data_IF_254056595056
#
_entry.id   IF_254056595056
#
_cell.length_a   1.000
_cell.length_b   1.000
_cell.length_c   1.000
_cell.angle_alpha   90.00
_cell.angle_beta   90.00
_cell.angle_gamma   90.00
#
_symmetry.space_group_name_H-M   'P 1'
#
loop_
_entity.id
_entity.type
_entity.pdbx_description
1 polymer ?
#
# COMPACT_ATOMS: atom_id res chain seq x y z
N UNK A 1 -36.97 -35.04 -0.03
CA UNK A 1 -37.07 -33.74 0.01
C UNK A 1 -36.20 -33.33 1.12
N UNK A 2 -35.17 -32.77 0.85
CA UNK A 2 -34.79 -31.98 1.98
C UNK A 2 -33.99 -31.13 1.17
N UNK A 3 -34.25 -29.45 1.49
CA UNK A 3 -33.66 -28.18 1.25
C UNK A 3 -32.64 -28.08 1.73
N UNK A 4 -31.56 -27.32 1.44
CA UNK A 4 -30.33 -26.64 2.18
C UNK A 4 -30.62 -25.62 1.81
N UNK A 5 -30.60 -24.55 2.85
CA UNK A 5 -30.73 -23.50 3.42
C UNK A 5 -29.52 -22.51 3.53
N UNK A 6 -29.15 -21.49 2.62
CA UNK A 6 -28.00 -20.80 2.50
C UNK A 6 -27.73 -19.95 3.74
N UNK A 7 -26.40 -19.95 3.80
CA UNK A 7 -25.37 -19.22 4.52
C UNK A 7 -25.36 -17.49 4.17
N UNK A 8 -26.00 -16.58 4.92
CA UNK A 8 -25.89 -15.47 4.35
C UNK A 8 -24.92 -14.52 4.91
N UNK A 9 -24.08 -13.71 4.10
CA UNK A 9 -22.63 -13.33 4.72
C UNK A 9 -23.48 -12.02 5.10
N UNK A 10 -22.69 -11.99 6.35
CA UNK A 10 -23.30 -10.46 7.04
C UNK A 10 -21.83 -9.52 7.24
N UNK A 11 -22.26 -8.25 7.29
CA UNK A 11 -21.33 -7.38 7.64
C UNK A 11 -20.29 -7.34 8.86
N UNK A 12 -19.46 -7.96 8.84
CA UNK A 12 -18.33 -7.40 10.09
C UNK A 12 -18.15 -6.49 9.89
N UNK A 13 -18.96 -5.41 10.81
CA UNK A 13 -18.51 -4.39 11.11
C UNK A 13 -17.75 -4.77 12.31
N UNK A 14 -16.42 -4.24 12.67
CA UNK A 14 -15.41 -4.16 13.75
C UNK A 14 -15.95 -3.68 15.28
N UNK A 15 -16.94 -4.66 15.60
CA UNK A 15 -17.58 -4.63 16.77
C UNK A 15 -16.19 -4.77 18.11
N UNK A 16 -15.94 -3.54 18.19
CA UNK A 16 -14.52 -3.16 19.24
C UNK A 16 -15.26 -3.42 20.59
N UNK A 17 -14.73 -4.16 21.53
CA UNK A 17 -15.00 -4.61 23.36
C UNK A 17 -16.09 -4.11 23.64
N UNK A 18 -17.22 -4.84 23.50
CA UNK A 18 -18.41 -5.23 25.62
C UNK A 18 -17.28 -6.09 26.26
N UNK A 19 -16.44 -5.31 27.30
CA UNK A 19 -15.67 -6.10 27.94
C UNK A 19 -16.81 -5.51 29.42
N UNK A 20 -16.77 -6.61 30.36
CA UNK A 20 -17.96 -6.33 31.43
C UNK A 20 -17.30 -5.48 32.12
N UNK A 21 -18.21 -4.07 33.02
CA UNK A 21 -18.12 -3.48 33.55
C UNK A 21 -17.43 -3.64 34.78
N UNK A 22 -16.13 -3.04 34.34
CA UNK A 22 -15.01 -2.29 35.66
C UNK A 22 -13.95 -2.03 34.98
N UNK A 23 -14.17 -0.23 34.58
CA UNK A 23 -13.18 0.19 34.42
C UNK A 23 -13.61 1.51 33.69
N UNK A 24 -13.82 2.41 34.49
CA UNK A 24 -14.25 3.80 34.08
C UNK A 24 -13.26 4.75 33.30
N UNK A 25 -11.86 4.72 33.78
CA UNK A 25 -10.76 4.97 32.98
C UNK A 25 -9.82 4.58 32.00
N UNK A 26 -10.44 3.41 31.46
CA UNK A 26 -10.04 2.58 30.58
C UNK A 26 -10.85 2.99 29.45
N UNK A 27 -12.29 3.01 29.45
CA UNK A 27 -13.28 3.49 28.37
C UNK A 27 -13.48 5.05 27.88
N UNK A 28 -12.95 5.91 29.06
CA UNK A 28 -12.67 7.47 28.52
C UNK A 28 -11.29 7.60 27.42
N UNK A 29 -10.06 6.95 27.48
CA UNK A 29 -9.39 6.87 26.92
C UNK A 29 -9.53 6.31 24.99
N UNK A 30 -10.40 4.70 25.57
CA UNK A 30 -10.48 4.30 23.85
C UNK A 30 -11.67 4.98 23.39
N UNK A 31 -12.86 5.74 23.91
CA UNK A 31 -13.12 6.53 23.23
C UNK A 31 -13.17 7.71 22.43
N UNK A 32 -11.63 8.25 23.48
CA UNK A 32 -11.39 9.22 23.19
C UNK A 32 -9.81 9.06 21.80
N UNK A 33 -9.82 7.89 21.67
CA UNK A 33 -9.04 7.57 20.01
C UNK A 33 -9.95 6.32 19.44
N UNK A 34 -11.57 6.21 19.47
CA UNK A 34 -11.95 6.37 18.06
C UNK A 34 -12.92 7.64 18.07
N UNK A 35 -12.74 8.62 18.65
CA UNK A 35 -13.37 9.68 17.68
C UNK A 35 -12.01 10.32 17.72
N UNK A 36 -11.03 10.85 17.47
CA UNK A 36 -9.70 11.17 17.31
C UNK A 36 -9.27 10.45 15.69
N UNK A 37 -9.32 8.85 15.70
CA UNK A 37 -9.29 8.51 14.26
C UNK A 37 -10.71 8.61 13.19
N UNK A 38 -12.14 8.99 14.14
CA UNK A 38 -13.24 9.64 13.32
C UNK A 38 -12.66 10.93 12.64
N UNK A 39 -12.50 11.54 13.71
CA UNK A 39 -12.13 13.30 12.94
C UNK A 39 -10.76 13.23 11.91
N UNK A 40 -9.93 12.35 12.30
CA UNK A 40 -8.64 12.75 11.08
C UNK A 40 -9.40 11.58 9.86
N UNK A 41 -10.16 10.89 9.86
CA UNK A 41 -10.84 10.13 8.44
C UNK A 41 -11.52 11.34 7.91
N UNK A 42 -12.01 12.00 8.81
CA UNK A 42 -12.62 13.43 8.01
C UNK A 42 -12.20 14.36 7.47
N UNK A 43 -11.13 14.40 7.38
CA UNK A 43 -10.03 15.89 6.73
C UNK A 43 -9.50 14.71 5.02
N UNK A 44 -9.90 12.99 5.05
CA UNK A 44 -9.49 12.60 3.42
C UNK A 44 -10.82 13.08 2.60
N UNK A 45 -10.62 13.50 1.42
CA UNK A 45 -11.32 13.51 0.85
C UNK A 45 -12.16 12.28 0.36
N UNK A 46 -13.17 12.11 0.17
CA UNK A 46 -14.32 10.77 -0.97
C UNK A 46 -14.39 9.96 0.33
N UNK A 47 -14.17 10.23 1.88
CA UNK A 47 -13.86 9.23 2.94
C UNK A 47 -15.07 8.63 3.29
N UNK A 48 -15.74 9.69 3.58
CA UNK A 48 -17.86 9.23 3.86
C UNK A 48 -18.00 8.59 2.59
N UNK A 49 -17.31 7.82 1.56
CA UNK A 49 -17.87 7.00 0.64
C UNK A 49 -16.99 5.75 0.46
N UNK A 50 -15.90 5.98 1.11
CA UNK A 50 -14.95 4.58 0.77
C UNK A 50 -15.36 3.42 1.67
N UNK A 51 -14.93 2.09 0.74
CA UNK A 51 -15.32 1.00 0.93
C UNK A 51 -14.61 0.30 2.10
N UNK A 52 -15.49 -0.68 2.62
CA UNK A 52 -15.09 -1.63 4.12
C UNK A 52 -13.65 -2.03 3.81
N UNK A 53 -13.00 -2.41 3.07
CA UNK A 53 -11.34 -2.47 2.62
C UNK A 53 -10.30 -1.15 2.79
N UNK A 54 -11.06 -0.18 2.19
CA UNK A 54 -10.47 0.84 2.36
C UNK A 54 -10.44 1.58 3.66
N UNK A 55 -11.39 1.31 4.13
CA UNK A 55 -11.84 2.32 6.06
C UNK A 55 -10.88 0.88 6.50
N UNK A 56 -10.72 -0.28 6.59
CA UNK A 56 -9.90 -1.11 7.13
C UNK A 56 -8.42 -1.06 6.98
N UNK A 57 -8.33 -0.53 6.00
CA UNK A 57 -6.85 -0.14 5.87
C UNK A 57 -6.40 0.78 6.23
N UNK A 58 -7.61 2.08 6.37
CA UNK A 58 -7.25 3.59 7.04
C UNK A 58 -6.56 2.91 8.38
N UNK A 59 -8.35 2.08 9.42
CA UNK A 59 -7.68 2.14 10.50
C UNK A 59 -6.88 1.35 11.17
N UNK A 60 -6.23 0.65 10.59
CA UNK A 60 -5.07 -0.26 10.29
C UNK A 60 -3.52 0.46 10.24
N UNK A 61 -3.78 1.69 9.56
CA UNK A 61 -3.11 2.44 9.18
C UNK A 61 -2.76 3.89 10.55
N UNK A 62 -3.78 4.22 10.72
CA UNK A 62 -4.28 5.28 11.95
C UNK A 62 -3.60 4.31 13.36
N UNK A 63 -4.08 3.23 13.80
CA UNK A 63 -3.54 2.19 14.51
C UNK A 63 -2.52 1.53 15.04
N UNK A 64 -1.81 1.70 13.47
CA UNK A 64 -0.73 0.61 13.53
C UNK A 64 0.73 0.73 14.75
N UNK A 65 0.37 1.82 15.45
CA UNK A 65 1.83 1.92 16.25
C UNK A 65 1.18 0.86 18.09
N UNK A 66 -0.16 0.52 17.84
CA UNK A 66 -0.46 -0.06 19.17
C UNK A 66 -1.38 -1.19 18.34
N UNK A 67 -1.06 -1.80 17.66
CA UNK A 67 -1.61 -2.75 17.19
C UNK A 67 -1.08 -4.32 17.03
N UNK A 68 -1.08 -5.66 17.56
CA UNK A 68 -0.20 -6.44 17.26
C UNK A 68 -0.55 -6.96 15.33
N UNK A 69 0.48 -6.40 14.74
CA UNK A 69 0.55 -6.99 13.66
C UNK A 69 1.33 -8.07 12.81
N UNK A 70 2.27 -8.45 13.68
CA UNK A 70 3.39 -10.34 13.42
C UNK A 70 3.30 -10.96 14.04
N UNK A 71 3.13 -12.11 13.50
CA UNK A 71 2.92 -13.14 14.34
C UNK A 71 4.41 -13.38 15.71
N UNK A 72 3.81 -13.73 16.86
CA UNK A 72 4.35 -13.94 17.97
C UNK A 72 5.49 -14.53 17.77
N UNK A 73 5.73 -15.83 16.87
CA UNK A 73 6.86 -16.54 16.36
C UNK A 73 7.93 -15.79 15.87
N UNK A 74 7.55 -14.66 14.77
CA UNK A 74 8.52 -13.85 14.14
C UNK A 74 9.74 -12.61 15.13
N UNK A 75 9.17 -12.84 16.57
CA UNK A 75 10.01 -12.19 17.16
C UNK A 75 11.64 -12.54 17.62
N UNK A 76 11.45 -14.07 17.45
CA UNK A 76 13.11 -14.70 17.52
C UNK A 76 13.39 -14.07 16.25
N UNK A 77 13.00 -14.26 14.68
CA UNK A 77 13.60 -13.91 13.37
C UNK A 77 13.94 -12.44 13.59
N UNK A 78 12.92 -11.45 14.17
CA UNK A 78 13.58 -10.32 14.00
C UNK A 78 14.23 -9.42 15.30
N UNK A 79 14.79 -10.05 16.23
CA UNK A 79 15.67 -9.75 17.14
C UNK A 79 16.79 -9.21 16.24
N UNK A 80 17.16 -7.86 17.44
CA UNK A 80 17.88 -6.81 17.14
C UNK A 80 17.11 -5.64 16.34
N UNK A 81 15.93 -5.83 15.67
CA UNK A 81 15.14 -4.80 14.68
C UNK A 81 14.42 -4.24 16.09
N UNK A 82 14.75 -2.67 16.43
CA UNK A 82 13.65 -1.76 17.44
C UNK A 82 12.19 -2.05 16.80
N UNK A 83 11.61 -2.77 16.85
CA UNK A 83 10.32 -2.68 17.24
C UNK A 83 9.44 -2.81 18.11
N UNK A 84 8.53 -2.27 18.57
CA UNK A 84 7.75 -2.07 20.04
C UNK A 84 7.15 -3.81 20.32
N UNK A 85 7.22 -4.50 21.06
CA UNK A 85 6.32 -5.69 21.63
C UNK A 85 5.82 -5.77 21.30
N UNK A 86 4.66 -4.80 21.17
CA UNK A 86 3.21 -5.18 21.08
C UNK A 86 2.60 -5.29 19.87
N UNK A 87 3.77 -5.25 18.61
CA UNK A 87 3.79 -5.54 17.27
C UNK A 87 3.57 -7.23 17.34
N UNK A 88 4.24 -7.49 18.43
CA UNK A 88 4.06 -9.22 18.11
C UNK A 88 3.03 -10.12 19.01
N UNK A 89 2.07 -9.22 19.49
CA UNK A 89 0.84 -9.66 20.62
C UNK A 89 -0.03 -9.88 20.32
N UNK A 90 0.22 -10.78 18.74
CA UNK A 90 -1.17 -11.38 18.44
C UNK A 90 -2.02 -12.56 18.97
N UNK A 91 -3.47 -12.67 19.13
CA UNK A 91 -4.11 -13.92 19.47
C UNK A 91 -5.32 -13.91 18.99
N UNK A 92 -5.81 -15.30 19.07
CA UNK A 92 -6.87 -15.58 18.29
C UNK A 92 -8.17 -14.36 18.06
N UNK A 93 -8.50 -13.27 19.31
CA UNK A 93 -9.04 -12.54 18.98
C UNK A 93 -8.69 -11.60 18.40
N UNK A 94 -6.99 -11.11 18.20
CA UNK A 94 -6.44 -10.31 17.59
C UNK A 94 -5.20 -10.86 16.33
N UNK A 95 -5.69 -11.16 15.52
CA UNK A 95 -4.94 -12.33 14.53
C UNK A 95 -3.66 -11.01 13.65
N UNK A 96 -2.54 -11.81 13.28
CA UNK A 96 -1.74 -10.96 12.29
C UNK A 96 -2.09 -10.30 10.89
N UNK A 97 -1.72 -9.24 11.06
CA UNK A 97 -1.98 -8.58 9.58
C UNK A 97 -0.93 -8.94 8.70
N UNK A 98 0.35 -8.87 9.22
CA UNK A 98 1.94 -8.85 8.18
C UNK A 98 2.18 -10.52 8.63
N UNK A 99 1.97 -11.76 8.32
CA UNK A 99 1.93 -13.10 8.64
C UNK A 99 2.68 -13.82 6.84
N UNK A 100 2.58 -15.22 7.14
CA UNK A 100 3.04 -15.99 6.29
C UNK A 100 1.86 -17.09 5.80
N UNK A 101 1.53 -17.35 5.16
CA UNK A 101 0.68 -18.56 4.64
C UNK A 101 1.38 -19.64 4.20
N UNK A 102 2.45 -19.49 3.86
CA UNK A 102 3.54 -20.79 3.89
C UNK A 102 4.94 -20.86 4.94
N UNK A 103 5.65 -20.21 4.17
CA UNK A 103 7.22 -20.22 4.85
C UNK A 103 7.74 -19.26 5.49
N UNK A 104 7.17 -18.93 6.77
CA UNK A 104 8.04 -18.13 7.70
C UNK A 104 9.28 -17.14 7.52
N UNK A 105 9.80 -18.17 7.44
CA UNK A 105 11.69 -17.67 6.90
C UNK A 105 11.67 -16.75 5.74
N UNK A 106 10.99 -17.37 5.03
CA UNK A 106 11.15 -16.42 3.14
C UNK A 106 10.52 -15.04 3.67
N UNK A 107 9.04 -14.84 4.40
CA UNK A 107 8.39 -13.66 4.47
C UNK A 107 9.11 -12.67 5.76
N UNK A 108 9.80 -13.24 6.55
CA UNK A 108 10.45 -12.34 7.71
C UNK A 108 11.72 -11.80 6.88
N UNK A 109 12.73 -12.44 6.23
CA UNK A 109 13.42 -12.11 4.71
C UNK A 109 12.78 -11.11 4.00
N UNK A 110 11.74 -11.33 3.85
CA UNK A 110 10.87 -10.20 2.50
C UNK A 110 11.13 -8.79 3.36
N UNK A 111 10.37 -9.21 4.61
CA UNK A 111 10.29 -8.08 5.50
C UNK A 111 11.23 -7.34 6.07
N UNK A 112 12.46 -7.70 6.14
CA UNK A 112 14.02 -7.39 6.64
C UNK A 112 13.97 -6.39 5.42
N UNK A 113 14.53 -7.01 3.97
CA UNK A 113 14.26 -6.66 2.84
C UNK A 113 14.01 -4.97 2.74
N UNK A 114 12.98 -4.90 3.16
CA UNK A 114 11.63 -3.73 3.14
C UNK A 114 12.44 -3.27 4.39
N UNK A 115 12.44 -3.42 5.70
CA UNK A 115 12.75 -2.59 6.47
C UNK A 115 14.36 -1.45 5.83
N UNK A 116 15.45 -2.31 5.48
CA UNK A 116 16.47 -2.32 5.08
C UNK A 116 16.64 -1.04 3.75
N UNK A 117 15.11 -0.93 3.13
CA UNK A 117 15.15 -0.32 2.08
C UNK A 117 15.61 1.13 2.32
N UNK A 118 15.39 1.89 3.49
CA UNK A 118 15.14 3.68 3.57
C UNK A 118 16.98 3.47 3.93
N UNK A 119 17.94 2.51 4.87
CA UNK A 119 19.52 2.46 4.34
C UNK A 119 19.69 2.41 3.19
N UNK A 120 19.28 1.72 2.46
CA UNK A 120 19.94 1.46 1.52
C UNK A 120 19.77 2.69 0.21
N UNK A 121 18.37 3.07 0.10
CA UNK A 121 18.06 4.60 -0.40
C UNK A 121 18.86 5.56 0.06
N UNK A 122 19.04 5.86 1.50
CA UNK A 122 19.81 7.16 1.76
C UNK A 122 21.33 6.78 1.49
N UNK A 123 22.02 5.35 1.42
CA UNK A 123 23.23 5.72 0.90
C UNK A 123 23.76 5.61 -0.62
N UNK A 124 22.40 4.95 -1.11
CA UNK A 124 22.42 5.22 -2.47
C UNK A 124 22.70 7.09 -2.66
N UNK A 125 21.58 8.03 -1.92
CA UNK A 125 21.78 9.10 -1.86
C UNK A 125 23.03 10.16 -1.86
N UNK A 126 23.20 9.28 -0.58
CA UNK A 126 24.69 10.12 0.25
C UNK A 126 26.20 9.15 -0.76
N UNK A 127 25.95 8.52 -1.82
CA UNK A 127 27.20 7.72 -2.77
C UNK A 127 26.74 8.89 -4.17
N UNK A 128 25.75 10.06 -4.12
CA UNK A 128 25.75 10.56 -5.30
C UNK A 128 24.78 9.80 -6.53
N UNK A 129 24.12 8.89 -6.58
CA UNK A 129 23.47 7.84 -7.47
C UNK A 129 21.44 8.55 -6.78
N UNK A 130 21.41 9.34 -6.32
CA UNK A 130 19.76 9.80 -6.54
C UNK A 130 18.95 9.26 -7.57
N UNK A 131 19.41 9.28 -8.82
CA UNK A 131 18.00 9.36 -9.63
C UNK A 131 18.08 7.81 -10.02
N UNK A 132 19.09 6.98 -9.45
CA UNK A 132 18.82 5.59 -9.49
C UNK A 132 17.30 4.94 -8.61
N UNK A 133 17.26 6.41 -7.12
CA UNK A 133 16.84 5.89 -6.23
C UNK A 133 15.11 5.20 -6.81
N UNK A 134 14.13 6.14 -7.54
CA UNK A 134 13.19 5.37 -7.87
C UNK A 134 13.25 4.06 -8.27
N UNK A 135 13.72 3.77 -9.15
CA UNK A 135 14.28 2.41 -9.30
C UNK A 135 14.52 1.23 -8.46
N UNK A 136 15.56 1.72 -7.56
CA UNK A 136 15.99 0.45 -6.60
C UNK A 136 14.59 0.45 -5.25
N UNK A 137 13.76 1.89 -5.17
CA UNK A 137 12.45 1.46 -4.80
C UNK A 137 11.51 0.24 -5.20
N UNK A 138 11.26 0.42 -6.14
CA UNK A 138 10.53 -0.09 -7.72
C UNK A 138 10.58 -1.74 -7.43
N UNK A 139 12.22 -1.94 -7.41
CA UNK A 139 12.92 -3.07 -7.53
C UNK A 139 12.57 -3.64 -6.11
N UNK A 140 12.62 -3.00 -4.72
CA UNK A 140 12.65 -4.03 -4.01
C UNK A 140 10.62 -3.96 -3.37
N UNK A 141 10.30 -3.17 -3.68
CA UNK A 141 8.48 -3.66 -3.88
C UNK A 141 8.26 -4.25 -4.54
N UNK A 142 8.65 -5.11 -5.75
CA UNK A 142 8.08 -5.72 -6.75
C UNK A 142 8.62 -6.78 -6.30
N UNK A 143 9.85 -7.05 -5.87
CA UNK A 143 10.39 -8.22 -5.08
C UNK A 143 9.42 -8.97 -3.96
N UNK A 144 9.48 -7.49 -3.09
CA UNK A 144 8.03 -8.06 -2.16
C UNK A 144 6.54 -8.52 -2.19
N UNK A 145 6.11 -7.78 -3.51
CA UNK A 145 4.92 -8.40 -4.27
C UNK A 145 5.38 -9.92 -4.90
N UNK A 146 6.22 -10.46 -5.60
CA UNK A 146 6.99 -11.24 -5.62
C UNK A 146 6.57 -12.38 -4.56
N UNK A 147 7.01 -12.13 -3.41
CA UNK A 147 6.98 -12.82 -2.46
C UNK A 147 5.41 -13.20 -2.06
N UNK A 148 4.74 -11.86 -1.97
CA UNK A 148 3.61 -11.48 -1.51
C UNK A 148 2.53 -13.16 -2.36
N UNK A 149 2.86 -13.03 -3.61
CA UNK A 149 2.38 -13.94 -4.37
C UNK A 149 2.22 -15.48 -4.47
N UNK A 150 3.37 -15.80 -4.64
CA UNK A 150 4.26 -16.74 -3.84
C UNK A 150 3.62 -17.52 -2.93
N UNK A 151 3.80 -16.75 -1.76
CA UNK A 151 2.93 -16.89 -0.66
C UNK A 151 1.44 -17.27 -0.56
N UNK A 152 1.33 -16.32 -1.58
CA UNK A 152 -0.83 -16.51 -2.02
C UNK A 152 -0.64 -17.53 -2.79
N UNK A 153 0.10 -18.23 -3.25
CA UNK A 153 0.02 -19.61 -3.64
C UNK A 153 -0.84 -19.39 -5.17
N UNK A 154 -0.47 -17.81 -5.61
CA UNK A 154 -1.23 -17.52 -7.18
C UNK A 154 -0.22 -16.86 -8.37
N UNK A 155 0.66 -17.19 -8.03
CA UNK A 155 2.10 -16.68 -8.96
C UNK A 155 1.90 -17.55 -10.19
N UNK A 156 1.34 -18.51 -10.20
CA UNK A 156 1.66 -19.54 -11.09
C UNK A 156 0.42 -19.51 -12.05
N UNK A 157 -0.39 -18.20 -11.18
CA UNK A 157 -2.18 -18.10 -12.25
C UNK A 157 -2.10 -16.95 -13.41
N UNK A 158 -2.93 -16.93 -14.58
CA UNK A 158 -2.67 -15.93 -15.13
C UNK A 158 -3.97 -15.06 -14.20
N UNK A 159 -3.47 -13.87 -13.40
CA UNK A 159 -4.06 -12.92 -12.44
C UNK A 159 -4.39 -11.92 -12.93
N UNK A 160 -5.50 -11.54 -12.51
CA UNK A 160 -5.72 -9.50 -12.41
C UNK A 160 -5.44 -9.13 -10.97
N UNK A 161 -3.93 -8.27 -11.39
CA UNK A 161 -3.55 -7.66 -10.04
C UNK A 161 -4.63 -6.98 -9.61
N UNK A 162 -4.73 -6.94 -7.77
CA UNK A 162 -5.95 -5.98 -7.34
C UNK A 162 -4.41 -4.91 -6.52
N UNK A 163 -3.04 -4.76 -7.05
CA UNK A 163 -2.31 -3.69 -6.26
C UNK A 163 -1.25 -3.66 -7.61
N UNK A 164 -0.77 -2.63 -7.85
CA UNK A 164 0.20 -1.53 -8.58
C UNK A 164 1.36 -0.98 -7.90
N UNK A 165 2.65 -1.16 -9.03
CA UNK A 165 3.40 -0.50 -9.02
C UNK A 165 3.96 0.61 -9.38
N UNK A 166 4.58 1.60 -9.19
CA UNK A 166 4.76 2.50 -10.13
C UNK A 166 5.33 3.73 -10.08
N UNK A 167 6.55 4.10 -10.89
CA UNK A 167 7.21 5.25 -10.87
C UNK A 167 6.82 6.23 -11.69
N UNK A 168 6.85 7.52 -11.03
CA UNK A 168 5.79 8.83 -11.52
C UNK A 168 6.96 9.31 -12.32
N UNK A 169 6.79 10.43 -13.18
CA UNK A 169 7.73 11.36 -13.63
C UNK A 169 7.17 12.86 -12.71
N UNK A 170 8.52 12.73 -12.75
CA UNK A 170 8.73 13.95 -11.65
C UNK A 170 9.25 15.18 -12.78
N UNK A 171 9.12 15.41 -13.77
CA UNK A 171 8.79 16.68 -14.82
C UNK A 171 7.88 16.78 -15.42
N UNK A 172 6.74 15.61 -14.80
CA UNK A 172 5.10 16.21 -15.24
C UNK A 172 5.08 17.67 -14.06
N UNK A 173 3.66 17.86 -15.01
CA UNK A 173 3.22 19.34 -13.86
C UNK A 173 2.55 18.30 -12.48
N UNK A 174 2.35 18.62 -11.38
CA UNK A 174 1.39 18.60 -10.48
C UNK A 174 -0.05 17.93 -11.07
N UNK A 175 -0.43 18.24 -11.97
CA UNK A 175 -1.80 18.28 -11.73
C UNK A 175 -1.97 17.33 -13.12
N UNK A 176 -0.82 17.23 -13.68
CA UNK A 176 -0.76 15.87 -14.96
C UNK A 176 -0.04 14.78 -14.27
N UNK A 177 0.35 14.51 -13.13
CA UNK A 177 1.18 13.82 -12.05
C UNK A 177 -0.25 13.02 -11.39
N UNK A 178 -1.46 14.04 -11.34
CA UNK A 178 -2.38 13.53 -10.06
C UNK A 178 -3.49 12.82 -11.34
N UNK A 179 -3.66 13.32 -13.05
CA UNK A 179 -4.18 13.16 -13.62
C UNK A 179 -3.88 11.38 -13.96
N UNK A 180 -2.44 11.64 -14.03
CA UNK A 180 -1.56 9.97 -14.22
C UNK A 180 -2.24 9.25 -13.36
N UNK A 181 -2.10 9.32 -12.15
CA UNK A 181 -2.18 8.34 -10.94
C UNK A 181 -3.81 7.79 -11.19
N UNK A 182 -4.48 8.74 -11.08
CA UNK A 182 -5.67 8.68 -11.20
C UNK A 182 -6.11 7.91 -12.48
N UNK A 183 -5.68 8.16 -13.66
CA UNK A 183 -6.38 7.49 -14.72
C UNK A 183 -5.43 5.88 -14.53
N UNK A 184 -4.29 5.34 -14.03
CA UNK A 184 -3.61 4.26 -13.96
C UNK A 184 -4.56 3.38 -12.54
N UNK A 185 -4.93 4.12 -11.82
CA UNK A 185 -5.84 3.20 -10.27
C UNK A 185 -7.32 3.22 -11.30
N UNK A 186 -7.71 3.58 -12.15
CA UNK A 186 -9.15 3.86 -12.75
C UNK A 186 -9.41 2.59 -13.71
N UNK A 187 -7.86 2.48 -14.45
CA UNK A 187 -8.01 1.32 -15.38
C UNK A 187 -7.72 0.10 -14.26
N UNK A 188 -6.73 -0.13 -13.48
CA UNK A 188 -6.97 -1.36 -12.56
C UNK A 188 -8.48 -1.52 -12.07
N UNK A 189 -8.79 -0.53 -11.68
CA UNK A 189 -10.38 -1.14 -11.22
C UNK A 189 -10.83 -1.10 -12.06
N UNK A 190 -11.45 -0.48 -13.76
CA UNK A 190 -12.19 -0.97 -14.82
C UNK A 190 -11.50 -2.54 -15.22
N UNK A 191 -10.05 -2.79 -14.85
CA UNK A 191 -9.61 -4.04 -15.65
C UNK A 191 -10.66 -5.04 -14.45
N UNK A 192 -10.48 -5.06 -12.90
CA UNK A 192 -11.20 -5.69 -11.98
C UNK A 192 -12.49 -5.89 -12.18
N UNK A 193 -13.09 -4.62 -12.73
CA UNK A 193 -15.09 -4.95 -12.57
C UNK A 193 -15.07 -5.85 -14.20
N UNK A 194 -13.69 -5.56 -15.04
CA UNK A 194 -14.51 -6.30 -16.13
C UNK A 194 -14.20 -7.75 -16.24
N UNK A 195 -13.03 -8.14 -15.52
CA UNK A 195 -13.06 -9.13 -15.14
C UNK A 195 -13.89 -10.54 -14.35
N UNK A 196 -14.74 -9.77 -13.59
CA UNK A 196 -15.70 -9.95 -12.31
C UNK A 196 -17.52 -10.01 -12.84
N UNK A 197 -17.35 -9.27 -14.40
CA UNK A 197 -18.48 -9.59 -14.58
C UNK A 197 -19.08 -11.09 -15.14
N UNK A 198 -20.15 -11.05 -15.06
CA UNK A 198 -20.99 -12.27 -15.38
C UNK A 198 -20.90 -12.53 -17.12
N UNK A 199 -20.98 -11.44 -17.55
CA UNK A 199 -21.14 -11.59 -19.05
C UNK A 199 -19.86 -11.30 -19.25
N UNK A 200 -18.45 -11.46 -19.07
CA UNK A 200 -17.04 -11.38 -19.10
C UNK A 200 -17.64 -11.77 -20.28
N UNK A 201 -16.59 -11.20 -20.96
CA UNK A 201 -16.07 -11.67 -22.74
C UNK A 201 -15.34 -12.63 -22.45
N UNK A 202 -15.44 -14.35 -23.34
CA UNK A 202 -14.47 -15.44 -23.80
C UNK A 202 -12.88 -15.54 -23.60
N UNK A 203 -13.24 -13.93 -24.88
CA UNK A 203 -11.46 -13.70 -25.00
C UNK A 203 -10.85 -12.46 -24.05
N UNK A 204 -11.27 -12.20 -22.92
CA UNK A 204 -11.12 -11.35 -22.17
C UNK A 204 -9.49 -10.64 -22.52
N UNK A 205 -8.79 -12.07 -22.15
CA UNK A 205 -7.03 -12.00 -22.23
C UNK A 205 -6.54 -12.11 -23.22
N UNK A 206 -7.05 -11.45 -24.60
CA UNK A 206 -6.92 -11.61 -26.29
C UNK A 206 -6.83 -9.76 -25.84
N UNK A 207 -7.73 -9.32 -25.16
CA UNK A 207 -8.06 -7.98 -25.71
C UNK A 207 -7.31 -6.88 -24.97
N UNK A 208 -7.08 -7.69 -23.82
CA UNK A 208 -6.27 -6.68 -22.92
C UNK A 208 -4.95 -6.25 -23.29
N UNK A 209 -4.08 -4.92 -23.33
CA UNK A 209 -2.88 -4.45 -23.93
C UNK A 209 -2.43 -4.80 -23.17
N UNK A 210 -1.02 -5.56 -23.02
CA UNK A 210 0.19 -5.79 -22.06
C UNK A 210 1.08 -4.95 -21.10
N UNK A 211 0.46 -3.31 -21.89
CA UNK A 211 0.22 -2.51 -20.90
C UNK A 211 -0.08 -2.15 -19.77
N UNK A 212 -1.22 -2.65 -19.40
CA UNK A 212 -2.21 -2.60 -18.26
C UNK A 212 -1.19 -3.38 -16.87
N UNK A 213 -0.85 -4.51 -17.59
CA UNK A 213 0.14 -5.44 -16.50
C UNK A 213 1.47 -5.06 -16.84
N UNK A 214 2.16 -4.65 -17.01
CA UNK A 214 3.37 -3.95 -17.24
C UNK A 214 4.12 -3.94 -15.96
N UNK A 215 4.20 -5.16 -14.85
CA UNK A 215 5.13 -5.68 -13.78
C UNK A 215 6.24 -6.60 -13.95
N UNK A 216 7.67 -6.60 -13.50
CA UNK A 216 8.69 -6.73 -13.82
C UNK A 216 8.55 -8.75 -14.62
N UNK A 217 9.32 -8.78 -15.57
CA UNK A 217 10.13 -9.92 -15.74
C UNK A 217 11.01 -9.94 -14.97
N UNK A 218 10.65 -10.72 -13.99
CA UNK A 218 11.90 -11.04 -12.89
C UNK A 218 12.20 -12.86 -13.30
N UNK A 219 13.44 -12.34 -14.17
CA UNK A 219 14.05 -13.76 -14.46
C UNK A 219 14.18 -14.05 -12.98
N UNK A 220 14.12 -15.65 -12.84
CA UNK A 220 14.43 -16.13 -11.81
C UNK A 220 15.88 -16.53 -11.74
N UNK A 221 16.91 -15.94 -11.11
CA UNK A 221 18.35 -16.47 -11.16
C UNK A 221 18.13 -16.92 -9.66
N UNK A 222 19.09 -18.20 -9.87
CA UNK A 222 19.14 -19.49 -8.33
C UNK A 222 19.92 -18.73 -7.30
N UNK A 223 19.00 -19.11 -6.24
CA UNK A 223 19.48 -18.39 -5.28
C UNK A 223 21.24 -18.89 -4.47
N UNK A 224 21.56 -17.98 -4.65
CA UNK A 224 23.32 -17.70 -4.34
C UNK A 224 22.95 -18.20 -2.15
N UNK A 225 23.51 -18.76 -1.97
CA UNK A 225 22.82 -19.14 -0.47
C UNK A 225 23.43 -18.20 0.09
N UNK A 226 23.47 -18.48 1.94
CA UNK A 226 23.48 -17.31 2.68
C UNK A 226 24.90 -16.86 3.22
N UNK A 227 25.52 -15.87 3.12
CA UNK A 227 26.87 -15.08 3.42
C UNK A 227 26.53 -14.70 4.59
N UNK A 228 27.39 -15.68 5.53
CA UNK A 228 27.61 -15.04 6.96
C UNK A 228 27.38 -14.19 7.88
N UNK A 229 26.50 -13.53 8.10
CA UNK A 229 26.46 -12.87 10.02
C UNK A 229 27.65 -13.23 10.70
N UNK A 230 28.58 -11.82 10.63
CA UNK A 230 29.38 -12.58 11.76
C UNK A 230 30.30 -11.01 11.81
N UNK A 231 30.13 -10.74 12.87
CA UNK A 231 30.72 -10.21 13.62
C UNK A 231 30.94 -8.32 13.86
N UNK A 232 29.85 -7.86 14.72
CA UNK A 232 30.40 -6.38 15.06
C UNK A 232 30.67 -6.38 16.76
N UNK A 233 31.57 -5.50 17.25
CA UNK A 233 32.38 -5.10 18.58
C UNK A 233 34.05 -5.45 18.72
N UNK A 234 34.72 -4.85 19.17
CA UNK A 234 34.99 -3.54 19.41
C UNK A 234 36.47 -3.45 18.96
N UNK A 235 37.14 -2.54 20.20
CA UNK A 235 37.93 -1.22 19.63
C UNK A 235 39.20 -0.65 19.91
N UNK A 236 39.59 0.24 19.30
CA UNK A 236 41.29 1.21 19.53
C UNK A 236 42.12 0.29 18.40
N UNK A 237 43.21 1.51 17.65
CA UNK A 237 43.89 2.74 18.38
C UNK A 237 44.26 3.29 17.14
N UNK A 238 44.63 4.71 17.42
CA UNK A 238 45.31 5.65 16.61
C UNK A 238 46.60 5.50 15.99
N UNK A 239 46.95 5.72 14.64
CA UNK A 239 48.23 7.21 14.26
C UNK A 239 47.82 7.22 12.38
N UNK A 240 48.50 8.18 12.00
CA UNK A 240 48.48 9.27 12.39
C UNK A 240 49.17 9.76 10.92
N UNK A 241 48.82 11.26 10.24
CA UNK A 241 49.47 12.19 9.07
C UNK A 241 48.87 11.15 7.48
N UNK A 242 48.54 12.01 6.77
CA UNK A 242 49.21 14.10 7.04
C UNK A 242 48.18 14.75 5.49
N UNK A 243 48.32 15.88 6.09
CA UNK A 243 47.97 16.98 5.04
C UNK A 243 48.29 17.28 3.69
N UNK A 244 47.15 18.04 3.10
CA UNK A 244 47.00 18.61 2.31
C UNK A 244 45.77 19.67 1.78
N UNK A 245 46.44 20.88 1.61
CA UNK A 245 45.30 21.81 1.79
C UNK A 245 44.51 22.24 0.21
N UNK A 246 43.49 23.07 0.19
CA UNK A 246 43.12 24.07 -0.42
C UNK A 246 42.52 24.12 -2.04
N UNK A 247 41.68 24.98 -2.05
CA UNK A 247 40.63 24.55 -3.31
C UNK A 247 39.15 24.97 -3.34
N UNK A 248 38.68 25.90 -2.83
CA UNK A 248 37.59 26.52 -2.78
C UNK A 248 36.98 27.04 -4.36
N UNK A 249 36.06 26.23 -4.84
CA UNK A 249 35.01 26.87 -5.94
C UNK A 249 34.02 25.75 -5.61
N UNK A 250 32.44 26.94 -5.24
CA UNK A 250 31.38 26.53 -5.11
C UNK A 250 30.85 27.03 -6.76
N UNK A 251 30.00 25.66 -6.78
CA UNK A 251 29.13 25.82 -7.91
C UNK A 251 27.51 26.27 -6.99
N UNK A 252 26.65 27.03 -7.14
CA UNK A 252 25.70 27.55 -6.85
C UNK A 252 24.28 26.55 -8.14
N UNK A 253 24.34 25.57 -7.53
CA UNK A 253 23.13 24.99 -8.53
C UNK A 253 22.22 24.92 -7.49
N UNK A 254 21.19 26.60 -7.69
CA UNK A 254 19.81 26.19 -7.48
C UNK A 254 19.19 24.59 -7.88
N UNK A 255 18.54 23.75 -7.02
CA UNK A 255 17.69 22.99 -7.04
C UNK A 255 16.63 23.45 -6.34
N UNK A 256 15.64 23.57 -7.77
CA UNK A 256 13.83 23.74 -7.40
C UNK A 256 13.50 22.35 -6.61
N UNK A 257 13.64 22.29 -5.50
CA UNK A 257 12.80 21.47 -4.85
C UNK A 257 11.15 21.56 -5.03
N UNK A 258 10.66 20.57 -6.17
CA UNK A 258 9.05 20.93 -6.41
C UNK A 258 8.49 20.40 -4.98
N UNK A 259 8.22 21.08 -3.76
CA UNK A 259 7.13 21.01 -2.71
C UNK A 259 5.41 20.72 -3.32
N UNK A 260 5.37 19.60 -3.96
CA UNK A 260 4.16 19.25 -4.23
C UNK A 260 3.26 19.57 -2.76
N UNK A 261 2.28 19.89 -2.64
CA UNK A 261 1.81 20.49 -1.28
C UNK A 261 0.32 19.21 -1.16
N UNK A 262 0.80 18.27 -1.05
CA UNK A 262 -0.21 17.50 -0.50
C UNK A 262 -0.81 17.59 1.27
N UNK A 263 -1.48 17.58 1.29
CA UNK A 263 -2.24 17.95 2.32
C UNK A 263 -3.50 16.96 2.78
N UNK A 264 -4.05 16.17 3.57
CA UNK A 264 -2.74 15.28 4.90
C UNK A 264 -3.29 14.09 4.28
N UNK A 265 -2.06 13.37 4.95
CA UNK A 265 -1.89 12.15 5.18
C UNK A 265 -1.30 11.45 5.82
N UNK A 266 -1.07 10.81 6.60
CA UNK A 266 -0.33 9.90 7.41
C UNK A 266 1.30 10.59 7.17
N UNK A 267 1.61 11.50 7.86
CA UNK A 267 3.42 11.35 7.94
C UNK A 267 3.57 9.91 9.21
N UNK A 268 4.68 9.52 9.00
CA UNK A 268 5.22 8.30 9.80
C UNK A 268 5.46 8.66 11.40
N UNK A 269 5.15 8.21 11.97
CA UNK A 269 4.69 8.74 13.65
C UNK A 269 6.54 9.61 13.96
N UNK A 270 6.88 11.10 13.87
CA UNK A 270 7.72 11.51 14.80
C UNK A 270 7.91 11.32 15.92
N UNK A 271 9.02 11.23 16.77
CA UNK A 271 8.83 11.45 17.80
C UNK A 271 9.38 12.79 18.34
N UNK A 272 8.28 13.56 18.68
CA UNK A 272 7.74 14.59 19.56
C UNK A 272 6.64 15.31 20.05
N UNK A 273 5.79 14.87 21.08
CA UNK A 273 4.64 16.02 21.51
C UNK A 273 5.03 16.88 21.60
N UNK A 274 3.82 18.07 21.04
CA UNK A 274 4.26 19.83 21.47
C UNK A 274 2.73 20.29 20.58
N UNK A 275 1.74 20.55 21.64
CA UNK A 275 0.64 21.55 20.89
C UNK A 275 1.05 22.36 19.46
N UNK A 276 -0.30 22.59 18.82
CA UNK A 276 0.12 23.98 18.07
C UNK A 276 -1.68 24.09 18.67
N UNK A 277 -1.90 25.41 18.55
CA UNK A 277 -3.13 26.20 19.44
C UNK A 277 -4.42 26.55 17.98
N UNK A 278 -5.76 26.95 18.27
CA UNK A 278 -6.61 26.66 17.43
C UNK A 278 -6.34 28.60 16.45
N UNK A 279 -7.23 28.21 15.04
CA UNK A 279 -7.80 29.49 14.79
C UNK A 279 -8.79 28.80 13.96
N UNK A 280 -9.93 30.35 14.04
CA UNK A 280 -11.06 30.38 13.96
C UNK A 280 -11.56 30.33 12.36
N UNK A 281 -12.81 29.90 12.38
CA UNK A 281 -13.71 29.55 11.02
C UNK A 281 -13.85 30.91 10.39
N UNK A 282 -14.23 31.19 9.04
CA UNK A 282 -14.69 31.88 8.33
C UNK A 282 -15.72 31.15 7.31
N UNK A 283 -16.73 30.65 7.17
CA UNK A 283 -17.83 30.38 6.03
C UNK A 283 -18.33 31.78 5.10
N UNK A 284 -18.22 31.71 4.11
CA UNK A 284 -18.77 32.13 2.73
C UNK A 284 -19.65 31.16 1.84
N UNK A 285 -20.77 32.12 2.14
CA UNK A 285 -22.07 31.73 1.04
C UNK A 285 -21.98 32.34 -0.19
N UNK A 286 -23.06 31.64 -0.83
CA UNK A 286 -23.06 32.79 -2.26
C UNK A 286 -24.72 31.92 -2.77
N UNK A 287 -25.69 32.56 -2.71
CA UNK A 287 -27.25 32.04 -3.46
C UNK A 287 -26.79 32.46 -4.53
N UNK A 288 -28.09 32.08 -5.90
CA UNK A 288 -28.49 32.81 -6.69
C UNK A 288 -28.56 31.58 -7.68
N UNK A 289 -29.46 31.01 -8.54
CA UNK A 289 -30.73 31.66 -8.83
C UNK A 289 -30.76 30.53 -9.68
N UNK A 290 -32.44 29.98 -9.15
CA UNK A 290 -33.17 29.06 -10.66
C UNK A 290 -33.78 30.18 -11.49
N UNK A 291 -34.29 29.41 -12.28
CA UNK A 291 -35.05 29.12 -13.82
C UNK A 291 -35.31 28.57 -14.73
N UNK A 292 -36.47 27.89 -15.03
CA UNK A 292 -36.40 26.26 -16.27
C UNK A 292 -36.35 27.04 -17.13
N UNK A 293 -36.31 25.77 -18.03
CA UNK A 293 -36.47 25.60 -19.95
C UNK A 293 -36.81 24.52 -20.00
N UNK A 294 -37.56 24.19 -20.99
CA UNK A 294 -38.38 22.97 -21.53
C UNK A 294 -38.31 21.65 -21.71
N UNK A 295 -38.32 20.26 -21.18
CA UNK A 295 -38.51 19.00 -22.16
C UNK A 295 -38.65 18.87 -23.11
N UNK A 296 -37.61 17.82 -24.41
CA UNK A 296 -38.00 16.92 -24.87
C UNK A 296 -37.73 15.46 -24.36
N UNK A 297 -38.50 14.15 -24.48
CA UNK A 297 -38.45 13.55 -23.97
C UNK A 297 -37.05 12.55 -24.02
N UNK A 298 -36.58 12.07 -22.69
CA UNK A 298 -35.08 11.37 -21.93
C UNK A 298 -36.00 10.28 -22.31
N UNK A 299 -35.58 9.30 -23.18
CA UNK A 299 -35.58 7.94 -23.27
C UNK A 299 -34.37 7.20 -22.22
N UNK A 300 -34.72 6.60 -21.12
CA UNK A 300 -34.27 6.15 -19.45
C UNK A 300 -33.59 5.02 -19.92
N UNK A 301 -32.78 5.44 -21.18
CA UNK A 301 -31.00 4.54 -21.20
C UNK A 301 -30.67 4.45 -19.40
N UNK A 302 -31.17 3.49 -18.85
CA UNK A 302 -30.62 2.93 -17.58
C UNK A 302 -29.48 2.80 -17.83
N UNK A 303 -28.32 2.56 -17.50
CA UNK A 303 -26.76 1.80 -17.72
C UNK A 303 -27.41 0.30 -17.24
N UNK A 304 -27.45 -0.87 -17.83
CA UNK A 304 -27.74 -1.58 -17.72
C UNK A 304 -26.84 -2.18 -16.01
N UNK A 305 -27.25 -2.22 -15.01
CA UNK A 305 -27.11 -2.72 -14.12
C UNK A 305 -25.83 -4.08 -13.86
N UNK A 306 -24.45 -3.88 -14.27
CA UNK A 306 -23.88 -4.93 -14.28
C UNK A 306 -23.99 -5.52 -13.04
N UNK A 307 -24.28 -7.48 -13.24
CA UNK A 307 -23.84 -8.08 -12.61
C UNK A 307 -22.37 -8.83 -12.44
N UNK A 308 -22.04 -8.77 -10.93
CA UNK A 308 -20.86 -9.24 -11.14
C UNK A 308 -20.94 -11.25 -10.38
N UNK A 309 -20.08 -12.05 -10.79
CA UNK A 309 -19.69 -13.11 -10.43
C UNK A 309 -18.73 -12.93 -8.87
N UNK A 310 -18.37 -11.68 -8.28
CA UNK A 310 -18.21 -11.48 -7.26
C UNK A 310 -18.22 -10.35 -6.64
N UNK A 311 -18.19 -9.74 -5.86
CA UNK A 311 -17.98 -8.15 -5.71
C UNK A 311 -16.38 -7.41 -5.95
N UNK A 312 -16.58 -6.31 -6.86
CA UNK A 312 -14.97 -6.33 -7.25
C UNK A 312 -14.57 -5.46 -6.09
N UNK A 313 -13.05 -5.99 -5.98
CA UNK A 313 -12.55 -5.98 -5.04
C UNK A 313 -11.78 -3.88 -4.72
N UNK A 314 -11.30 -3.63 -3.80
CA UNK A 314 -10.98 -2.26 -3.52
C UNK A 314 -9.14 -3.21 -4.18
N UNK A 315 -8.70 -1.84 -5.24
CA UNK A 315 -7.34 -1.91 -5.80
C UNK A 315 -6.22 -0.52 -4.97
N UNK A 316 -5.26 -1.18 -5.08
CA UNK A 316 -3.91 -0.55 -4.37
C UNK A 316 -3.06 -0.19 -5.31
N UNK A 317 -2.31 1.07 -5.16
CA UNK A 317 -1.42 1.55 -5.86
C UNK A 317 -0.14 2.16 -4.70
N UNK A 318 0.66 1.71 -5.06
CA UNK A 318 2.34 2.41 -4.61
C UNK A 318 2.82 2.52 -5.98
N UNK A 319 2.84 4.49 -5.28
CA UNK A 319 3.60 4.96 -6.62
C UNK A 319 4.23 5.96 -6.03
N UNK A 320 5.21 5.74 -7.09
CA UNK A 320 7.21 6.28 -6.69
C UNK A 320 7.26 7.68 -7.09
N UNK A 321 7.51 8.42 -6.67
CA UNK A 321 7.99 10.03 -6.30
C UNK A 321 8.99 10.13 -5.38
N UNK A 322 10.54 10.22 -6.29
CA UNK A 322 11.69 10.28 -5.96
C UNK A 322 12.07 9.09 -5.01
N UNK A 323 11.88 9.71 -3.66
CA UNK A 323 11.88 8.84 -2.34
C UNK A 323 10.96 8.67 -1.95
N UNK A 324 9.41 8.95 -2.14
CA UNK A 324 8.37 8.99 -1.50
C UNK A 324 7.18 7.60 -2.33
N UNK A 325 6.99 6.99 -1.52
CA UNK A 325 5.70 5.96 -1.94
C UNK A 325 4.52 6.60 -1.32
N UNK A 326 3.66 6.84 -2.13
CA UNK A 326 1.93 6.92 -2.27
C UNK A 326 1.17 6.04 -2.23
N UNK A 327 0.61 5.47 -0.97
CA UNK A 327 -0.69 4.21 -1.07
C UNK A 327 -1.90 5.21 -1.68
N UNK A 328 -2.44 4.50 -2.83
CA UNK A 328 -3.83 5.17 -2.90
C UNK A 328 -4.61 3.86 -2.89
N UNK A 329 -5.52 4.15 -2.57
CA UNK A 329 -6.90 3.19 -2.84
C UNK A 329 -7.89 3.78 -3.79
N UNK A 330 -8.80 2.34 -4.70
CA UNK A 330 -9.83 2.64 -5.21
C UNK A 330 -11.06 1.51 -5.29
N UNK A 331 -11.92 1.48 -4.88
CA UNK A 331 -13.33 0.73 -4.65
C UNK A 331 -13.32 0.67 -6.52
N UNK A 332 -13.43 -0.55 -6.91
CA UNK A 332 -13.33 -1.04 -8.17
C UNK A 332 -14.85 -1.05 -8.24
N UNK A 333 -15.94 -1.44 -7.26
CA UNK A 333 -16.98 -1.35 -7.20
C UNK A 333 -17.88 -0.30 -8.03
N UNK A 334 -17.39 1.21 -8.21
CA UNK A 334 -17.96 2.45 -8.13
C UNK A 334 -17.97 2.50 -9.46
N UNK A 335 -17.53 2.08 -10.07
CA UNK A 335 -18.18 2.32 -11.88
C UNK A 335 -16.62 3.41 -12.31
N UNK A 336 -16.91 4.45 -13.14
CA UNK A 336 -15.19 4.84 -14.32
C UNK A 336 -14.80 5.85 -13.24
N UNK A 337 -15.66 6.55 -12.77
CA UNK A 337 -15.84 8.14 -11.86
C UNK A 337 -15.22 7.64 -10.53
N UNK A 338 -14.86 6.39 -10.26
CA UNK A 338 -14.60 5.67 -8.75
C UNK A 338 -13.58 7.13 -8.19
N UNK A 339 -13.86 7.52 -7.43
CA UNK A 339 -12.65 8.46 -6.10
C UNK A 339 -11.25 7.68 -6.11
N UNK A 340 -10.40 8.62 -6.13
CA UNK A 340 -8.84 7.83 -5.92
C UNK A 340 -8.51 8.39 -4.53
N UNK A 341 -8.64 7.78 -3.34
CA UNK A 341 -8.55 7.48 -1.94
C UNK A 341 -7.34 7.31 -1.86
N UNK A 342 -6.46 8.70 -0.89
CA UNK A 342 -5.30 8.67 -0.60
C UNK A 342 -5.00 8.37 0.91
N UNK A 343 -4.27 7.15 0.90
CA UNK A 343 -4.39 6.90 2.17
C UNK A 343 -3.32 7.39 2.98
N UNK A 344 -1.90 6.83 2.96
CA UNK A 344 -0.70 7.32 2.98
C UNK A 344 0.32 7.82 2.35
N UNK A 345 1.61 8.40 2.49
CA UNK A 345 2.29 8.52 2.01
C UNK A 345 3.42 7.99 3.11
N UNK A 346 5.10 7.18 2.24
CA UNK A 346 6.13 6.93 3.13
C UNK A 346 7.11 7.75 2.65
N UNK A 347 8.20 8.19 3.22
CA UNK A 347 9.57 8.34 2.57
C UNK A 347 10.75 8.25 3.29
N UNK A 348 11.06 6.83 2.12
CA UNK A 348 12.22 6.08 2.38
C UNK A 348 13.84 6.84 2.48
N UNK A 349 13.74 7.83 3.00
CA UNK A 349 14.54 9.14 2.83
C UNK A 349 15.20 9.22 4.66
N UNK A 350 13.59 8.98 5.22
CA UNK A 350 13.67 9.51 6.52
C UNK A 350 14.80 8.19 7.53
N UNK A 351 15.67 8.40 8.10
CA UNK A 351 16.36 7.55 8.70
C UNK A 351 15.62 6.76 9.92
N UNK A 352 14.24 7.58 10.70
CA UNK A 352 13.79 7.33 11.89
C UNK A 352 12.66 6.24 11.60
N UNK A 353 12.33 6.23 10.14
CA UNK A 353 11.16 6.04 9.46
C UNK A 353 11.10 4.22 9.01
N UNK A 354 12.62 3.58 8.88
CA UNK A 354 12.54 2.76 8.07
C UNK A 354 11.60 1.26 8.68
N UNK A 355 11.57 0.87 9.77
CA UNK A 355 10.56 0.52 10.19
C UNK A 355 9.48 0.24 9.92
N UNK A 356 8.96 1.90 10.08
CA UNK A 356 7.23 2.26 10.28
C UNK A 356 7.19 2.00 8.54
N UNK A 357 7.83 2.59 7.59
CA UNK A 357 7.66 2.68 6.36
C UNK A 357 7.74 0.94 5.27
N UNK A 358 8.23 -0.17 6.06
CA UNK A 358 8.50 -1.32 5.87
C UNK A 358 6.84 -1.71 6.55
N UNK A 359 6.32 -1.69 7.79
CA UNK A 359 5.18 -2.27 8.03
C UNK A 359 3.96 -1.53 7.40
N UNK A 360 4.43 -0.18 7.17
CA UNK A 360 3.14 0.51 5.80
C UNK A 360 2.85 -0.24 4.62
N UNK A 361 4.05 -0.60 4.19
CA UNK A 361 4.14 -1.48 2.94
C UNK A 361 3.47 -3.06 3.24
N UNK A 362 4.03 -3.42 4.27
CA UNK A 362 3.59 -4.55 4.12
C UNK A 362 1.77 -5.11 4.54
N UNK A 363 1.77 -4.09 5.63
CA UNK A 363 -0.03 -3.94 5.96
C UNK A 363 -0.80 -4.20 4.30
N UNK A 364 -0.56 -2.93 3.64
CA UNK A 364 -1.07 -3.00 1.79
C UNK A 364 -0.83 -4.38 1.35
N UNK A 365 0.32 -4.88 1.43
CA UNK A 365 0.87 -5.82 0.22
C UNK A 365 0.00 -7.11 0.49
N UNK A 366 -0.26 -7.33 1.82
CA UNK A 366 -0.69 -8.56 2.86
C UNK A 366 -2.31 -8.26 2.58
N UNK A 367 -3.03 -7.68 2.80
CA UNK A 367 -4.33 -7.25 2.79
C UNK A 367 -4.59 -7.53 1.06
N UNK A 368 -3.71 -6.87 0.17
CA UNK A 368 -4.19 -7.24 -1.25
C UNK A 368 -4.08 -9.08 -1.58
N UNK A 369 -2.83 -9.20 -1.25
CA UNK A 369 -2.93 -10.62 -1.15
C UNK A 369 -3.71 -11.49 -0.58
N UNK A 370 -4.59 -11.50 0.22
CA UNK A 370 -5.07 -12.25 1.46
C UNK A 370 -6.15 -12.21 -0.01
N UNK A 371 -6.81 -10.91 -0.42
CA UNK A 371 -8.21 -10.42 -1.22
C UNK A 371 -7.97 -11.94 -2.32
N UNK A 372 -6.84 -11.44 -2.88
CA UNK A 372 -6.42 -11.97 -4.42
C UNK A 372 -6.54 -14.03 -3.98
N UNK A 373 -6.46 -14.52 -2.64
CA UNK A 373 -6.07 -15.44 -2.29
C UNK A 373 -7.66 -16.41 -2.44
N UNK A 374 -8.50 -15.60 -1.36
CA UNK A 374 -9.91 -15.46 -1.49
C UNK A 374 -10.48 -16.03 -2.92
N UNK A 375 -9.88 -15.59 -3.63
CA UNK A 375 -10.45 -15.97 -5.40
C UNK A 375 -9.72 -16.41 -6.09
N UNK A 376 -8.51 -17.34 -5.37
CA UNK A 376 -7.61 -18.56 -6.59
C UNK A 376 -8.39 -18.90 -7.63
N UNK A 377 -9.57 -19.30 -7.31
CA UNK A 377 -10.09 -20.46 -8.08
C UNK A 377 -10.58 -19.71 -9.10
N UNK A 378 -10.83 -18.30 -9.25
CA UNK A 378 -11.07 -17.89 -10.60
C UNK A 378 -10.53 -17.58 -11.61
N UNK A 379 -9.13 -17.70 -11.39
CA UNK A 379 -8.25 -17.40 -12.49
C UNK A 379 -7.75 -18.82 -12.97
N UNK A 380 -7.09 -18.72 -14.13
CA UNK A 380 -6.87 -19.44 -15.05
C UNK A 380 -5.02 -19.83 -14.84
N UNK A 381 -4.42 -21.12 -15.05
CA UNK A 381 -3.38 -21.33 -14.74
C UNK A 381 -2.34 -20.60 -15.85
N UNK A 382 -1.36 -19.73 -15.83
CA UNK A 382 -0.51 -19.37 -16.70
C UNK A 382 -0.07 -20.38 -17.66
N UNK A 383 0.02 -20.26 -19.00
CA UNK A 383 0.47 -20.82 -19.78
C UNK A 383 2.18 -21.64 -19.85
N UNK A 384 1.73 -22.67 -19.88
CA UNK A 384 3.17 -22.99 -20.04
C UNK A 384 3.73 -22.94 -21.52
N UNK A 385 5.14 -21.97 -20.99
CA UNK A 385 6.02 -21.93 -22.17
C UNK A 385 6.84 -22.75 -22.22
N UNK A 386 6.61 -23.55 -23.09
CA UNK A 386 7.45 -25.02 -23.50
C UNK A 386 8.18 -24.14 -24.15
N UNK A 387 9.49 -24.14 -23.24
CA UNK A 387 11.04 -23.75 -23.89
C UNK A 387 11.17 -24.71 -24.64
N UNK A 388 11.25 -24.25 -26.00
CA UNK A 388 11.58 -24.73 -27.28
C UNK A 388 12.86 -24.94 -27.42
N UNK A 389 13.64 -26.23 -27.06
CA UNK A 389 14.68 -26.79 -26.77
C UNK A 389 15.31 -26.36 -28.47
N UNK A 390 16.19 -25.39 -28.62
CA UNK A 390 16.57 -25.26 -29.58
C UNK A 390 17.67 -25.83 -30.27
N UNK A 391 18.25 -27.39 -29.97
CA UNK A 391 18.69 -28.72 -30.20
C UNK A 391 17.84 -30.08 -30.81
N UNK A 392 16.06 -29.69 -30.81
CA UNK A 392 15.73 -30.11 -31.20
C UNK A 392 15.59 -30.73 -32.80
#
# INVERSE_FOLDING_TARGET
>A
MSSPTSYNDEDVQLSFLTIDEEDEKGVACSNSMEELMKLEKERYPGASTWAPAEERLFEILYMRQDLPMLPSTWDVDLRGVPISDIVFQTSDEFPPIIYAHSNNFRATTALIRLMDLTATTRTTIQSGHRIKVPQLIKQQLDKYLSWAAQDGDYLHLRIVPNILTEIVDTKMLEDEITEHIQKRMRALAKLQREFLREDRNPQFWDVIKPSVFASPKIKLEPDDGPTSLGGWLTPTQSRLGSHLQSGNVVPTTETHEVAVKIEPGFKSPGISAGVLPKTTMLSRESYHSDSPSPSLPEEPQTPPRHTYRRHPPVVYGLFIINTWVLVLTVDSSKGSNAHVSFQVQVDFKDEHQGIWNALTIAIAVCLARDELRTRATDFEELPCVEDSDPDA
#
